data_IF_309291559562
#
_entry.id   IF_309291559562
#
_cell.length_a   1.000
_cell.length_b   1.000
_cell.length_c   1.000
_cell.angle_alpha   90.00
_cell.angle_beta   90.00
_cell.angle_gamma   90.00
#
_symmetry.space_group_name_H-M   'P 1'
#
loop_
_entity.id
_entity.type
_entity.pdbx_description
1 polymer ?
#
# COMPACT_ATOMS: atom_id res chain seq x y z
N UNK A 1 1.00 15.10 15.01
CA UNK A 1 0.79 14.07 13.34
C UNK A 1 2.16 13.70 13.44
N UNK A 2 2.20 12.41 12.87
CA UNK A 2 3.69 11.96 12.41
C UNK A 2 3.73 12.05 11.32
N UNK A 3 4.89 12.15 10.52
CA UNK A 3 5.14 11.62 9.18
C UNK A 3 5.80 10.69 8.66
N UNK A 4 4.68 10.12 7.31
CA UNK A 4 5.36 8.40 6.92
C UNK A 4 6.10 8.98 5.64
N UNK A 5 6.94 8.43 5.54
CA UNK A 5 7.35 8.23 4.11
C UNK A 5 6.55 7.08 3.51
N UNK A 6 5.52 7.07 2.54
CA UNK A 6 4.76 6.18 2.25
C UNK A 6 5.26 5.33 0.97
N UNK A 7 6.11 6.30 0.39
CA UNK A 7 7.61 5.00 -0.24
C UNK A 7 7.85 4.28 0.19
N UNK A 8 8.62 3.87 1.73
CA UNK A 8 9.11 3.33 2.42
C UNK A 8 8.05 2.64 2.80
N UNK A 9 6.86 2.47 3.06
CA UNK A 9 5.52 2.08 3.84
C UNK A 9 5.44 1.10 2.64
N UNK A 10 5.14 1.19 1.40
CA UNK A 10 4.52 0.60 0.52
C UNK A 10 5.92 -0.17 0.26
N UNK A 11 6.94 0.15 0.17
CA UNK A 11 8.28 -0.71 0.28
C UNK A 11 8.65 -1.70 0.79
N UNK A 12 8.49 -1.36 2.42
CA UNK A 12 8.73 -2.44 3.16
C UNK A 12 7.46 -3.89 3.00
N UNK A 13 6.30 -2.95 3.10
CA UNK A 13 4.67 -3.83 3.09
C UNK A 13 4.63 -4.44 1.32
N UNK A 14 5.34 -4.54 0.46
CA UNK A 14 5.00 -4.91 -0.54
C UNK A 14 4.62 -7.00 -0.81
N UNK A 15 4.99 -7.65 -0.21
CA UNK A 15 4.16 -8.56 0.05
C UNK A 15 2.96 -8.95 0.41
N UNK A 16 2.92 -8.15 1.57
CA UNK A 16 1.84 -8.12 2.10
C UNK A 16 0.71 -7.90 1.16
N UNK A 17 0.68 -6.60 0.83
CA UNK A 17 -0.18 -5.53 -0.33
C UNK A 17 -0.35 -6.73 -1.53
N UNK A 18 0.84 -7.36 -2.02
CA UNK A 18 0.83 -8.09 -3.24
C UNK A 18 -0.53 -8.96 -2.82
N UNK A 19 -0.14 -10.14 -1.62
CA UNK A 19 -1.09 -11.15 -1.25
C UNK A 19 -2.65 -10.47 -0.94
N UNK A 20 -2.53 -9.17 -0.31
CA UNK A 20 -3.85 -8.98 -0.12
C UNK A 20 -4.56 -8.40 -1.31
N UNK A 21 -3.77 -8.06 -2.34
CA UNK A 21 -4.84 -7.92 -4.10
C UNK A 21 -4.87 -9.38 -4.57
N UNK A 22 -3.87 -10.44 -4.47
CA UNK A 22 -4.31 -10.93 -4.88
C UNK A 22 -5.76 -12.11 -3.93
N UNK A 23 -5.76 -11.85 -3.19
CA UNK A 23 -6.75 -12.19 -2.26
C UNK A 23 -8.09 -11.15 -2.36
N UNK A 24 -8.01 -10.31 -2.73
CA UNK A 24 -9.31 -9.61 -3.26
C UNK A 24 -9.90 -9.85 -4.32
N UNK A 25 -8.74 -9.66 -5.42
CA UNK A 25 -8.99 -10.16 -7.11
C UNK A 25 -9.78 -11.65 -7.21
N UNK A 26 -8.97 -12.52 -6.39
CA UNK A 26 -10.00 -14.10 -6.52
C UNK A 26 -11.39 -14.13 -5.93
N UNK A 27 -11.55 -12.93 -4.78
CA UNK A 27 -12.69 -13.03 -4.85
C UNK A 27 -13.82 -12.13 -4.98
N UNK A 28 -13.38 -11.27 -6.01
CA UNK A 28 -14.29 -10.79 -7.00
C UNK A 28 -14.05 -11.61 -8.61
N UNK A 29 -13.56 -12.70 -8.34
CA UNK A 29 -13.31 -12.99 -9.39
C UNK A 29 -13.03 -12.83 -10.53
N UNK A 30 -12.12 -11.43 -10.49
CA UNK A 30 -11.26 -11.27 -11.25
C UNK A 30 -10.09 -11.69 -11.90
N UNK A 31 -10.45 -11.68 -13.49
CA UNK A 31 -9.31 -12.49 -14.54
C UNK A 31 -7.91 -11.92 -14.51
N UNK A 32 -7.86 -10.82 -13.62
CA UNK A 32 -6.78 -9.69 -13.78
C UNK A 32 -5.26 -10.33 -13.44
N UNK A 33 -4.24 -9.97 -13.81
CA UNK A 33 -2.96 -10.72 -13.00
C UNK A 33 -2.77 -9.96 -12.30
N UNK A 34 -2.95 -10.24 -11.30
CA UNK A 34 -2.40 -9.51 -9.78
C UNK A 34 -1.05 -9.02 -9.60
N UNK A 35 -0.03 -9.84 -10.25
CA UNK A 35 0.98 -9.07 -10.35
C UNK A 35 1.34 -7.62 -11.11
N UNK A 36 0.74 -7.29 -12.31
CA UNK A 36 0.47 -6.11 -13.26
C UNK A 36 -0.27 -4.92 -12.69
N UNK A 37 -1.37 -5.37 -12.04
CA UNK A 37 -1.86 -4.78 -11.09
C UNK A 37 -1.31 -4.29 -10.13
N UNK A 38 -0.89 -4.65 -9.12
CA UNK A 38 0.37 -4.27 -8.13
C UNK A 38 1.32 -3.40 -8.74
N UNK A 39 1.86 -3.64 -9.70
CA UNK A 39 2.81 -2.31 -9.87
C UNK A 39 1.98 -1.59 -10.56
N UNK A 40 1.23 -1.06 -11.21
CA UNK A 40 0.62 -0.30 -11.16
C UNK A 40 -0.61 0.64 -10.44
N UNK A 41 -0.89 -0.22 -9.44
CA UNK A 41 -1.53 0.27 -8.05
C UNK A 41 -0.34 1.22 -7.25
N UNK A 42 0.84 0.44 -7.28
CA UNK A 42 2.11 1.04 -6.29
C UNK A 42 2.42 2.16 -6.54
N UNK A 43 2.43 2.20 -8.25
CA UNK A 43 2.33 3.59 -8.89
C UNK A 43 1.65 4.84 -8.67
N UNK A 44 0.45 4.25 -8.78
CA UNK A 44 -0.34 5.29 -8.75
C UNK A 44 -0.77 5.71 -7.05
N UNK A 45 -0.29 5.00 -5.89
CA UNK A 45 -0.12 5.53 -4.57
C UNK A 45 1.23 5.86 -4.37
N UNK A 46 1.88 5.73 -5.00
CA UNK A 46 3.49 7.23 -4.68
C UNK A 46 3.20 8.41 -5.04
N UNK A 47 2.58 8.15 -6.35
CA UNK A 47 1.70 9.49 -6.75
C UNK A 47 1.26 10.46 -6.10
N UNK A 48 0.19 9.91 -5.68
CA UNK A 48 -0.39 10.09 -5.33
C UNK A 48 -0.58 10.80 -4.00
N UNK A 49 0.00 9.52 -2.95
CA UNK A 49 0.77 9.71 -1.72
C UNK A 49 1.76 10.36 -1.73
N UNK A 50 2.01 11.73 -1.23
CA UNK A 50 3.72 12.17 -1.50
C UNK A 50 4.16 11.91 -0.48
N UNK A 51 5.41 11.16 -0.89
CA UNK A 51 6.68 10.95 0.19
C UNK A 51 6.85 11.29 1.25
N UNK A 52 6.49 12.48 1.84
CA UNK A 52 6.21 12.43 3.17
C UNK A 52 4.59 13.48 3.12
N UNK A 53 3.62 12.08 4.24
CA UNK A 53 2.43 12.12 4.37
C UNK A 53 2.05 12.46 5.71
N UNK A 54 1.17 13.82 6.08
CA UNK A 54 1.17 13.71 7.26
C UNK A 54 -0.33 13.08 8.04
N UNK A 55 0.07 12.05 9.17
CA UNK A 55 -0.94 11.09 9.41
C UNK A 55 -1.57 11.51 10.98
N UNK A 56 -2.45 11.78 11.24
CA UNK A 56 -2.82 11.78 12.72
C UNK A 56 -2.14 10.68 13.67
N UNK A 57 -2.01 11.08 15.04
CA UNK A 57 -1.04 10.31 15.74
C UNK A 57 -1.97 9.59 15.94
N UNK A 58 -3.55 9.43 16.51
CA UNK A 58 -4.59 8.60 16.35
C UNK A 58 -4.13 6.93 15.46
N UNK A 59 -3.53 7.34 14.26
CA UNK A 59 -3.46 6.59 13.46
C UNK A 59 -1.91 5.71 13.55
N UNK A 60 -1.15 6.24 14.05
CA UNK A 60 0.50 5.50 14.79
C UNK A 60 0.54 4.71 15.99
N UNK A 61 0.24 3.71 16.30
CA UNK A 61 0.49 2.91 17.13
C UNK A 61 2.24 3.08 17.45
N UNK A 62 2.53 3.68 18.77
CA UNK A 62 3.99 3.81 19.12
C UNK A 62 4.11 2.18 19.69
N UNK A 63 5.45 1.70 19.09
CA UNK A 63 6.39 0.66 19.11
C UNK A 63 6.50 1.18 20.92
N UNK A 64 6.49 -0.27 21.62
CA UNK A 64 6.35 -0.33 23.02
C UNK A 64 7.55 -1.23 23.18
#
# INVERSE_FOLDING_TARGET
>A
MARIKMEAVVDHLDKEFRQAIQAALTQAGATIDGQQFWQTFRQKLVMNCKPWESVPDRCVEPEH
#
